data_IF_962682231363
#
_entry.id   IF_962682231363
#
_cell.length_a   1.000
_cell.length_b   1.000
_cell.length_c   1.000
_cell.angle_alpha   90.00
_cell.angle_beta   90.00
_cell.angle_gamma   90.00
#
_symmetry.space_group_name_H-M   'P 1'
#
loop_
_entity.id
_entity.type
_entity.pdbx_description
1 polymer ?
#
# COMPACT_ATOMS: atom_id res chain seq x y z
N UNK A 1 -13.39 17.69 -10.13
CA UNK A 1 -13.57 16.50 -10.85
C UNK A 1 -13.32 15.07 -10.55
N UNK A 2 -13.97 14.32 -9.63
CA UNK A 2 -13.57 13.01 -9.22
C UNK A 2 -13.11 12.39 -10.42
N UNK A 3 -12.53 11.17 -10.18
CA UNK A 3 -12.31 10.26 -11.23
C UNK A 3 -13.32 9.34 -11.72
N UNK A 4 -14.17 9.09 -10.49
CA UNK A 4 -15.21 8.24 -10.77
C UNK A 4 -16.10 8.04 -11.95
N UNK A 5 -16.19 9.88 -12.00
CA UNK A 5 -16.92 10.60 -13.52
C UNK A 5 -16.09 9.81 -14.73
N UNK A 6 -15.23 8.99 -14.76
CA UNK A 6 -14.60 8.60 -15.87
C UNK A 6 -15.49 6.95 -16.09
N UNK A 7 -15.96 6.46 -14.88
CA UNK A 7 -16.89 5.44 -15.18
C UNK A 7 -17.92 5.90 -16.39
N UNK A 8 -19.00 4.72 -16.84
CA UNK A 8 -20.07 5.24 -18.12
C UNK A 8 -21.30 5.39 -16.82
N UNK A 9 -21.90 6.42 -17.54
CA UNK A 9 -23.42 6.98 -16.60
C UNK A 9 -24.63 6.19 -17.61
N UNK A 10 -24.63 4.92 -16.75
CA UNK A 10 -25.21 3.72 -17.09
C UNK A 10 -25.93 3.01 -15.95
N UNK A 11 -26.89 1.99 -16.61
CA UNK A 11 -27.45 1.27 -15.82
C UNK A 11 -26.83 0.09 -15.40
N UNK A 12 -26.11 -0.33 -15.98
CA UNK A 12 -24.93 -1.44 -16.23
C UNK A 12 -23.99 -2.27 -15.15
N UNK A 13 -24.42 -3.15 -14.46
CA UNK A 13 -23.29 -3.23 -13.22
C UNK A 13 -22.12 -3.90 -13.56
N UNK A 14 -20.91 -3.34 -13.15
CA UNK A 14 -19.84 -3.84 -13.21
C UNK A 14 -18.76 -4.09 -12.46
N UNK A 15 -17.87 -4.85 -12.23
CA UNK A 15 -16.66 -5.10 -11.31
C UNK A 15 -15.29 -4.62 -11.65
N UNK A 16 -14.96 -4.03 -10.96
CA UNK A 16 -13.37 -3.76 -10.99
C UNK A 16 -12.52 -5.00 -11.15
N UNK A 17 -11.80 -5.23 -12.17
CA UNK A 17 -11.37 -6.47 -12.09
C UNK A 17 -10.00 -6.73 -11.61
N UNK A 18 -9.12 -5.97 -12.84
CA UNK A 18 -7.72 -5.79 -12.97
C UNK A 18 -7.28 -4.16 -12.79
N UNK A 19 -6.08 -3.90 -12.19
CA UNK A 19 -5.65 -2.69 -12.45
C UNK A 19 -4.01 -3.00 -13.54
N UNK A 20 -3.45 -1.96 -14.31
CA UNK A 20 -2.67 -2.12 -15.37
C UNK A 20 -1.79 -0.75 -14.83
N UNK A 21 -1.45 0.12 -15.01
CA UNK A 21 -0.37 1.05 -15.18
C UNK A 21 -0.84 2.06 -14.48
N UNK A 22 0.47 3.52 -14.04
CA UNK A 22 0.08 4.30 -14.03
C UNK A 22 0.17 5.18 -14.76
N UNK A 23 -0.65 6.46 -15.26
CA UNK A 23 -0.88 7.39 -16.43
C UNK A 23 -0.50 8.53 -15.57
N UNK A 24 1.30 9.14 -15.94
CA UNK A 24 1.93 10.17 -15.03
C UNK A 24 1.18 11.58 -16.23
N UNK A 25 0.40 12.32 -15.57
CA UNK A 25 -0.58 13.28 -15.97
C UNK A 25 0.31 13.92 -16.63
N UNK A 26 0.75 14.39 -18.24
CA UNK A 26 1.63 15.72 -18.94
C UNK A 26 1.36 16.63 -19.08
N UNK A 27 0.21 16.87 -18.33
CA UNK A 27 -0.28 18.17 -18.25
C UNK A 27 0.01 18.85 -16.68
N UNK A 28 0.89 20.32 -17.21
CA UNK A 28 1.18 21.06 -16.01
C UNK A 28 0.29 21.50 -15.01
N UNK A 29 -0.65 21.24 -15.09
CA UNK A 29 -1.70 21.67 -14.42
C UNK A 29 -2.78 20.62 -13.60
N UNK A 30 -2.20 19.89 -13.85
CA UNK A 30 -2.77 18.32 -12.70
C UNK A 30 -2.08 17.51 -12.43
N UNK A 31 -1.33 17.69 -11.45
CA UNK A 31 -0.73 16.41 -9.92
C UNK A 31 -1.18 15.02 -9.88
N UNK A 32 -2.40 15.13 -10.92
CA UNK A 32 -3.27 14.02 -9.81
C UNK A 32 -2.76 12.23 -11.49
N UNK A 33 -1.97 11.46 -10.26
CA UNK A 33 -1.83 10.32 -10.94
C UNK A 33 -2.48 9.14 -11.15
N UNK A 34 -2.65 9.31 -12.38
CA UNK A 34 -3.96 8.30 -13.13
C UNK A 34 -3.39 7.08 -13.07
N UNK A 35 -4.54 6.13 -12.45
CA UNK A 35 -4.24 4.29 -12.76
C UNK A 35 -5.39 3.77 -13.88
N UNK A 36 -4.83 3.04 -14.74
CA UNK A 36 -5.65 2.24 -15.56
C UNK A 36 -6.40 0.95 -14.96
N UNK A 37 -8.10 1.46 -14.91
CA UNK A 37 -8.69 -0.22 -14.16
C UNK A 37 -9.42 -0.60 -15.43
N UNK A 38 -9.69 -2.11 -15.37
CA UNK A 38 -10.54 -2.79 -16.04
C UNK A 38 -11.48 -3.15 -15.12
N UNK A 39 -12.60 -2.59 -16.12
CA UNK A 39 -14.00 -2.89 -15.57
C UNK A 39 -14.55 -4.16 -16.41
N UNK A 40 -15.39 -5.05 -15.76
CA UNK A 40 -16.01 -5.79 -16.58
C UNK A 40 -17.31 -5.93 -16.13
N UNK A 41 -18.65 -6.20 -17.11
CA UNK A 41 -19.90 -6.24 -16.94
C UNK A 41 -20.11 -7.85 -16.08
N UNK A 42 -20.92 -7.38 -14.95
CA UNK A 42 -22.03 -8.80 -14.43
C UNK A 42 -23.05 -9.09 -15.29
N UNK A 43 -23.04 -10.40 -15.51
CA UNK A 43 -24.00 -11.51 -15.96
C UNK A 43 -25.62 -10.50 -15.06
N UNK A 44 -26.23 -10.60 -16.40
CA UNK A 44 -27.32 -9.80 -15.52
C UNK A 44 -28.42 -10.90 -14.96
N UNK A 45 -28.65 -12.42 -14.94
CA UNK A 45 -29.02 -13.45 -14.98
C UNK A 45 -28.27 -14.00 -13.80
N UNK A 46 -27.18 -14.13 -13.55
CA UNK A 46 -26.03 -13.96 -12.78
C UNK A 46 -25.14 -13.29 -12.39
N UNK A 47 -25.18 -12.38 -11.10
CA UNK A 47 -24.37 -11.68 -10.48
C UNK A 47 -23.06 -11.64 -9.98
N UNK A 48 -22.96 -13.09 -10.03
CA UNK A 48 -21.70 -13.61 -9.37
C UNK A 48 -20.57 -13.92 -10.56
N UNK A 49 -21.25 -14.01 -11.87
CA UNK A 49 -20.19 -14.08 -13.21
C UNK A 49 -20.25 -13.14 -13.77
N UNK A 50 -19.17 -12.95 -14.86
CA UNK A 50 -19.08 -12.20 -15.38
C UNK A 50 -19.73 -12.17 -16.79
N UNK A 51 -19.59 -11.07 -17.90
CA UNK A 51 -20.32 -11.04 -19.13
C UNK A 51 -19.44 -11.02 -19.81
N UNK A 52 -18.92 -12.15 -20.74
CA UNK A 52 -18.30 -12.05 -21.45
C UNK A 52 -17.78 -11.94 -22.92
N UNK A 53 -18.77 -11.02 -23.51
CA UNK A 53 -18.85 -10.46 -24.57
C UNK A 53 -18.05 -9.41 -24.98
N UNK A 54 -17.68 -9.16 -26.60
CA UNK A 54 -16.23 -8.46 -26.93
C UNK A 54 -16.74 -7.22 -26.72
N UNK A 55 -17.90 -6.26 -26.07
CA UNK A 55 -18.22 -5.30 -25.50
C UNK A 55 -18.30 -4.84 -24.06
N UNK A 56 -18.41 -6.72 -23.79
CA UNK A 56 -18.85 -6.55 -21.65
C UNK A 56 -17.57 -5.96 -21.49
N UNK A 57 -16.29 -5.43 -21.72
CA UNK A 57 -15.24 -5.23 -20.34
C UNK A 57 -14.26 -3.99 -21.38
N UNK A 58 -13.74 -3.46 -20.43
CA UNK A 58 -13.34 -1.77 -21.41
C UNK A 58 -12.51 -1.19 -19.98
N UNK A 59 -11.69 0.02 -20.49
CA UNK A 59 -10.49 0.51 -19.33
C UNK A 59 -10.86 1.69 -18.96
N UNK A 60 -10.52 1.92 -17.84
CA UNK A 60 -11.12 3.36 -17.49
C UNK A 60 -9.96 3.81 -16.65
N UNK A 61 -9.65 5.03 -16.32
CA UNK A 61 -8.57 6.19 -15.72
C UNK A 61 -9.24 6.62 -14.31
N UNK A 62 -8.80 5.94 -13.49
CA UNK A 62 -9.51 6.85 -12.18
C UNK A 62 -7.91 7.34 -11.31
N UNK A 63 -7.88 8.27 -10.35
CA UNK A 63 -7.37 8.55 -9.72
C UNK A 63 -6.44 7.78 -8.60
N UNK A 64 -5.22 8.01 -8.16
CA UNK A 64 -4.65 7.01 -7.34
C UNK A 64 -4.93 6.98 -6.32
N UNK A 65 -5.42 7.92 -5.96
CA UNK A 65 -6.02 8.91 -4.59
C UNK A 65 -7.57 7.74 -4.37
N UNK A 66 -8.10 7.74 -5.17
CA UNK A 66 -9.56 7.04 -4.94
C UNK A 66 -9.22 5.13 -5.21
N UNK A 67 -8.05 4.51 -5.44
CA UNK A 67 -7.77 3.01 -5.16
C UNK A 67 -8.66 2.62 -4.09
N UNK A 68 -8.80 3.60 -2.70
CA UNK A 68 -9.58 2.85 -1.39
C UNK A 68 -10.67 2.79 -1.69
N UNK A 69 -11.69 3.28 -2.80
CA UNK A 69 -12.95 3.26 -2.99
C UNK A 69 -12.78 2.49 -4.40
N UNK A 70 -11.85 2.33 -5.50
CA UNK A 70 -12.20 1.62 -6.67
C UNK A 70 -11.20 0.36 -6.23
N UNK A 71 -11.67 -0.53 -5.47
CA UNK A 71 -10.84 -1.69 -5.02
C UNK A 71 -11.51 -2.58 -5.86
N UNK A 72 -10.25 -3.95 -6.54
CA UNK A 72 -10.17 -5.05 -7.17
C UNK A 72 -12.02 -5.63 -6.39
N UNK A 73 -12.51 -6.25 -7.09
CA UNK A 73 -13.52 -7.19 -6.94
C UNK A 73 -15.03 -5.87 -6.58
N UNK A 74 -15.12 -4.84 -6.14
CA UNK A 74 -15.82 -3.67 -5.74
C UNK A 74 -16.69 -3.45 -7.23
N UNK A 75 -17.90 -3.62 -6.79
CA UNK A 75 -19.28 -3.75 -7.76
C UNK A 75 -19.81 -1.97 -8.11
N UNK A 76 -19.76 -1.52 -9.22
CA UNK A 76 -20.51 -0.47 -9.25
C UNK A 76 -21.62 -0.49 -10.14
N UNK A 77 -22.22 0.36 -10.55
CA UNK A 77 -23.29 0.91 -11.39
C UNK A 77 -23.66 1.84 -11.73
N UNK A 78 -23.23 1.93 -13.43
CA UNK A 78 -22.78 3.18 -13.76
C UNK A 78 -20.99 4.13 -13.08
N UNK A 79 -21.94 5.58 -12.31
CA UNK A 79 -20.96 5.88 -11.87
C UNK A 79 -20.77 5.46 -9.91
N UNK A 80 -21.73 4.63 -9.62
CA UNK A 80 -22.01 4.46 -8.05
C UNK A 80 -21.50 3.05 -7.73
N UNK A 81 -20.60 3.25 -6.68
CA UNK A 81 -20.63 1.87 -6.03
C UNK A 81 -21.76 1.53 -4.96
N UNK A 82 -22.14 0.36 -5.75
CA UNK A 82 -22.67 -0.84 -4.79
C UNK A 82 -22.37 -1.26 -3.45
N UNK A 83 -22.48 -0.36 -2.71
CA UNK A 83 -21.97 -0.75 -1.22
C UNK A 83 -22.73 -1.78 -0.54
N UNK A 84 -21.16 -2.86 0.13
CA UNK A 84 -22.05 -4.15 0.56
C UNK A 84 -21.34 -5.47 0.04
N UNK A 85 -21.85 -5.28 -1.34
CA UNK A 85 -21.76 -6.11 -2.50
C UNK A 85 -20.23 -6.31 -2.73
N UNK A 86 -19.62 -7.34 -3.40
CA UNK A 86 -18.49 -7.90 -3.85
C UNK A 86 -19.01 -8.87 -4.82
N UNK A 87 -17.30 -8.66 -5.39
CA UNK A 87 -17.56 -9.85 -6.52
C UNK A 87 -17.29 -11.05 -5.74
N UNK A 88 -18.04 -12.34 -5.96
CA UNK A 88 -17.69 -13.64 -5.29
C UNK A 88 -16.60 -14.21 -5.87
N UNK A 89 -16.42 -14.05 -7.17
CA UNK A 89 -15.38 -14.90 -8.04
C UNK A 89 -16.38 -16.68 -7.48
N UNK A 90 -17.44 -16.45 -8.04
CA UNK A 90 -17.85 -17.82 -7.92
C UNK A 90 -17.95 -18.56 -6.19
N UNK A 91 -17.75 -17.70 -5.53
CA UNK A 91 -17.80 -17.83 -3.92
C UNK A 91 -16.31 -18.77 -3.92
N UNK A 92 -15.75 -18.19 -4.21
CA UNK A 92 -13.48 -18.72 -3.49
C UNK A 92 -12.96 -18.05 -3.25
N UNK A 93 -13.70 -16.60 -2.49
CA UNK A 93 -13.22 -15.50 -1.98
C UNK A 93 -12.87 -16.16 -0.70
N UNK A 94 -11.86 -15.88 -0.25
CA UNK A 94 -11.34 -16.69 1.43
C UNK A 94 -10.65 -15.43 1.85
N UNK A 95 -10.57 -15.53 2.97
CA UNK A 95 -9.66 -14.80 4.05
C UNK A 95 -8.76 -15.58 4.94
N UNK A 96 -7.94 -15.09 4.76
CA UNK A 96 -6.38 -16.07 5.28
C UNK A 96 -5.45 -15.01 5.51
N UNK A 97 -4.75 -15.36 6.61
CA UNK A 97 -3.81 -14.37 7.52
C UNK A 97 -2.52 -15.09 6.85
N UNK A 98 -1.20 -14.30 6.87
CA UNK A 98 -0.20 -14.86 6.52
C UNK A 98 0.41 -14.25 7.22
N UNK A 99 2.10 -14.67 7.46
CA UNK A 99 2.99 -14.12 8.08
C UNK A 99 4.67 -14.75 7.23
N UNK A 100 5.30 -13.53 7.01
CA UNK A 100 6.54 -13.35 6.03
C UNK A 100 7.81 -13.47 6.68
N UNK A 101 9.02 -13.91 6.34
CA UNK A 101 10.02 -13.47 6.88
C UNK A 101 10.85 -13.25 5.28
N UNK A 102 11.16 -12.15 5.31
CA UNK A 102 12.00 -11.16 4.28
C UNK A 102 13.32 -11.79 4.14
N UNK A 103 14.23 -12.06 5.31
CA UNK A 103 15.06 -12.30 5.90
C UNK A 103 15.75 -13.00 5.05
N UNK A 104 14.76 -14.42 4.81
CA UNK A 104 15.10 -15.70 4.25
C UNK A 104 14.59 -16.06 3.10
N UNK A 105 13.10 -15.17 2.51
CA UNK A 105 12.54 -15.36 1.65
C UNK A 105 12.47 -14.22 0.53
N UNK A 106 12.80 -13.54 -0.34
CA UNK A 106 12.87 -12.12 -0.78
C UNK A 106 11.57 -11.90 -1.79
N UNK A 107 11.50 -10.86 -1.57
CA UNK A 107 9.72 -10.97 -2.64
C UNK A 107 10.21 -10.70 -3.73
N UNK A 108 9.87 -11.20 -4.63
CA UNK A 108 9.93 -11.22 -5.98
C UNK A 108 8.64 -10.22 -6.54
N UNK A 109 9.47 -9.80 -8.08
CA UNK A 109 8.04 -8.75 -9.27
C UNK A 109 8.24 -10.14 -10.36
N UNK A 110 7.26 -10.28 -10.71
CA UNK A 110 6.76 -10.85 -12.08
C UNK A 110 6.03 -9.84 -12.91
N UNK A 111 5.85 -10.03 -14.05
CA UNK A 111 4.91 -9.84 -14.92
C UNK A 111 3.44 -10.62 -14.59
N UNK A 112 2.43 -10.23 -15.14
CA UNK A 112 1.20 -10.94 -15.32
C UNK A 112 1.58 -11.70 -15.92
N UNK A 113 1.82 -12.16 -17.28
CA UNK A 113 2.56 -13.49 -18.57
C UNK A 113 3.06 -14.15 -18.18
N UNK A 114 4.01 -13.62 -16.69
CA UNK A 114 5.27 -14.95 -15.45
C UNK A 114 4.95 -16.33 -16.14
N UNK A 115 5.30 -17.04 -16.72
CA UNK A 115 5.51 -18.67 -16.51
C UNK A 115 6.22 -18.81 -15.06
N UNK A 116 5.68 -20.02 -14.71
CA UNK A 116 6.30 -20.84 -13.47
C UNK A 116 7.98 -21.58 -14.26
N UNK A 117 8.92 -21.22 -13.08
CA UNK A 117 9.87 -21.68 -13.65
C UNK A 117 9.57 -23.48 -13.72
N UNK A 118 10.24 -24.13 -14.94
CA UNK A 118 10.41 -25.17 -15.52
C UNK A 118 8.98 -25.90 -15.50
N UNK A 119 7.79 -24.84 -16.14
CA UNK A 119 6.57 -25.23 -16.22
C UNK A 119 5.94 -24.49 -17.48
N UNK A 120 4.88 -25.00 -18.04
CA UNK A 120 4.22 -24.27 -18.85
C UNK A 120 3.17 -23.34 -18.26
N UNK A 121 3.23 -23.54 -17.25
CA UNK A 121 1.90 -22.84 -16.47
C UNK A 121 2.40 -21.37 -16.64
N UNK A 122 0.90 -20.79 -15.94
CA UNK A 122 1.63 -19.34 -15.75
C UNK A 122 1.07 -19.08 -14.28
N UNK A 123 1.87 -18.26 -14.00
CA UNK A 123 1.12 -17.99 -12.37
C UNK A 123 0.17 -17.28 -12.09
N UNK A 124 -0.23 -16.42 -13.07
CA UNK A 124 -1.78 -15.95 -12.73
C UNK A 124 -2.58 -16.78 -14.05
N UNK A 125 -3.06 -17.77 -13.62
CA UNK A 125 -3.51 -18.25 -14.64
C UNK A 125 -5.28 -18.19 -15.47
N UNK A 126 -5.11 -17.62 -16.76
CA UNK A 126 -6.56 -17.07 -17.18
C UNK A 126 -7.73 -17.94 -17.54
N UNK A 127 -7.90 -18.87 -17.06
CA UNK A 127 -9.25 -20.30 -16.82
C UNK A 127 -9.84 -19.48 -15.12
N UNK A 128 -9.01 -19.40 -14.13
CA UNK A 128 -9.60 -18.69 -12.94
C UNK A 128 -9.80 -17.61 -13.03
N UNK A 129 -8.62 -16.48 -13.24
CA UNK A 129 -8.89 -15.39 -13.35
C UNK A 129 -8.62 -14.66 -14.71
N UNK A 130 -10.76 -15.10 -15.08
CA UNK A 130 -11.02 -14.71 -16.57
C UNK A 130 -9.98 -13.70 -17.60
N UNK A 131 -9.23 -13.79 -18.37
CA UNK A 131 -9.01 -12.46 -18.85
C UNK A 131 -10.37 -13.10 -20.45
N UNK A 132 -10.80 -12.15 -20.58
CA UNK A 132 -11.82 -12.05 -21.80
C UNK A 132 -11.40 -12.67 -22.78
N UNK A 133 -11.73 -13.87 -23.61
CA UNK A 133 -10.87 -14.21 -24.70
C UNK A 133 -12.00 -13.87 -25.77
N UNK A 134 -11.75 -13.47 -27.17
CA UNK A 134 -13.02 -12.49 -28.31
C UNK A 134 -13.04 -14.52 -28.10
N UNK A 135 -14.71 -14.47 -28.44
CA UNK A 135 -15.41 -16.00 -28.98
C UNK A 135 -14.96 -16.32 -30.11
N UNK A 136 -14.19 -14.99 -30.92
CA UNK A 136 -13.68 -15.42 -32.52
C UNK A 136 -12.56 -14.90 -32.86
N UNK A 137 -11.58 -15.07 -31.81
CA UNK A 137 -10.44 -15.17 -31.88
C UNK A 137 -9.37 -15.47 -31.11
N UNK A 138 -8.38 -16.22 -30.97
CA UNK A 138 -7.56 -16.71 -29.95
C UNK A 138 -6.73 -15.54 -29.18
N UNK A 139 -6.52 -14.65 -30.34
CA UNK A 139 -5.76 -13.48 -29.74
C UNK A 139 -6.72 -12.48 -28.15
N UNK A 140 -5.23 -12.19 -27.37
CA UNK A 140 -6.47 -10.83 -26.48
C UNK A 140 -6.91 -10.04 -26.96
N UNK A 141 -7.70 -9.10 -26.81
CA UNK A 141 -7.86 -7.81 -27.27
C UNK A 141 -6.79 -6.65 -26.97
N UNK A 142 -6.79 -6.21 -28.00
CA UNK A 142 -5.42 -4.82 -28.29
C UNK A 142 -5.65 -4.57 -26.47
N UNK A 143 -7.06 -3.99 -26.17
CA UNK A 143 -7.63 -3.47 -24.81
C UNK A 143 -6.76 -3.75 -23.57
N UNK A 144 -6.67 -4.88 -23.98
CA UNK A 144 -6.12 -5.66 -22.76
C UNK A 144 -4.44 -6.11 -22.26
N UNK A 145 -3.78 -5.51 -23.55
CA UNK A 145 -2.61 -5.06 -23.63
C UNK A 145 -1.87 -4.78 -22.84
N UNK A 146 -2.17 -3.58 -22.27
CA UNK A 146 -1.60 -2.66 -21.08
C UNK A 146 -1.61 -3.73 -19.63
N UNK A 147 -2.47 -4.50 -18.91
CA UNK A 147 -2.96 -5.58 -18.18
C UNK A 147 -1.98 -6.56 -18.26
N UNK A 148 -1.79 -7.36 -19.44
CA UNK A 148 -0.57 -7.95 -19.16
C UNK A 148 0.73 -7.64 -18.99
N UNK A 149 0.89 -6.10 -19.28
CA UNK A 149 2.34 -5.98 -18.63
C UNK A 149 2.18 -5.38 -17.41
N UNK A 150 1.18 -5.13 -16.59
CA UNK A 150 0.67 -5.06 -15.27
C UNK A 150 2.10 -6.28 -14.52
N UNK A 151 2.57 -5.72 -13.50
CA UNK A 151 3.27 -6.13 -12.49
C UNK A 151 2.99 -6.89 -11.31
N UNK A 152 3.33 -7.98 -10.80
CA UNK A 152 3.10 -8.31 -9.21
C UNK A 152 4.30 -8.78 -8.62
N UNK A 153 3.75 -8.99 -6.96
CA UNK A 153 4.95 -9.00 -6.23
C UNK A 153 4.73 -10.31 -5.79
N UNK A 154 5.35 -11.91 -5.60
CA UNK A 154 4.99 -12.76 -5.22
C UNK A 154 5.57 -12.69 -3.95
N UNK A 155 5.22 -12.94 -2.62
CA UNK A 155 5.62 -13.10 -1.52
C UNK A 155 5.59 -14.80 -0.91
N UNK A 156 6.46 -14.98 0.01
CA UNK A 156 6.88 -16.08 -0.12
C UNK A 156 6.29 -16.37 1.40
N UNK A 157 5.11 -16.83 1.75
CA UNK A 157 4.86 -17.04 3.40
C UNK A 157 5.51 -18.16 4.21
N UNK A 158 6.21 -18.16 5.38
CA UNK A 158 6.44 -19.00 6.34
C UNK A 158 6.08 -20.40 6.25
N UNK A 159 4.33 -20.76 5.68
CA UNK A 159 4.09 -22.01 5.19
C UNK A 159 4.48 -22.15 3.94
N UNK A 160 5.40 -21.66 3.40
CA UNK A 160 6.01 -21.71 1.93
C UNK A 160 4.41 -22.09 0.70
N UNK A 161 3.45 -21.07 0.80
CA UNK A 161 2.68 -20.26 0.48
C UNK A 161 3.10 -18.85 -0.48
N UNK A 162 3.16 -19.04 -2.12
CA UNK A 162 3.04 -17.60 -2.60
C UNK A 162 2.14 -16.67 -2.91
N UNK A 163 1.92 -15.93 -2.20
CA UNK A 163 0.94 -15.00 -2.13
C UNK A 163 0.94 -13.76 -3.12
N UNK A 164 0.43 -13.66 -4.16
CA UNK A 164 0.40 -12.98 -5.28
C UNK A 164 -0.48 -11.49 -4.92
N UNK A 165 0.21 -10.56 -5.21
CA UNK A 165 -0.78 -9.16 -5.29
C UNK A 165 -0.35 -8.42 -6.39
N UNK A 166 -1.21 -7.90 -7.06
CA UNK A 166 -0.82 -6.57 -7.89
C UNK A 166 0.29 -5.55 -7.34
N UNK A 167 1.40 -4.75 -8.10
CA UNK A 167 2.11 -3.60 -7.74
C UNK A 167 1.53 -3.24 -7.44
N UNK A 168 -0.03 -2.40 -8.24
CA UNK A 168 -0.45 -1.38 -7.55
C UNK A 168 -1.10 -1.37 -6.77
N UNK A 169 -1.76 -2.69 -6.43
CA UNK A 169 -2.71 -3.05 -5.19
C UNK A 169 -1.20 -3.18 -3.97
N UNK A 170 -0.50 -3.42 -4.15
CA UNK A 170 1.18 -3.30 -3.26
C UNK A 170 1.02 -2.05 -2.47
N UNK A 171 1.32 -1.27 -3.64
CA UNK A 171 1.48 0.12 -3.38
C UNK A 171 0.39 0.73 -2.27
N UNK A 172 -0.78 0.45 -2.52
CA UNK A 172 -1.71 0.90 -2.11
C UNK A 172 -2.19 0.44 -0.43
N UNK A 173 -1.76 -1.14 -0.44
CA UNK A 173 -1.92 -1.50 0.80
C UNK A 173 -0.62 -1.65 1.81
N UNK A 174 0.40 -1.60 1.07
CA UNK A 174 1.47 -1.70 2.02
C UNK A 174 2.49 -0.20 2.33
N UNK A 175 2.00 0.63 1.89
CA UNK A 175 2.58 2.12 1.74
C UNK A 175 1.48 2.96 3.04
N UNK A 176 1.27 2.83 3.95
CA UNK A 176 0.55 3.43 4.70
C UNK A 176 -0.74 3.48 3.86
N UNK A 177 -1.81 2.42 4.48
CA UNK A 177 -3.36 2.56 3.86
C UNK A 177 -4.08 3.77 4.29
N UNK A 178 -4.01 4.05 5.23
CA UNK A 178 -4.71 5.52 5.21
C UNK A 178 -4.21 6.72 5.27
N UNK A 179 -3.25 6.89 4.77
CA UNK A 179 -2.37 7.86 3.58
C UNK A 179 -2.06 8.30 2.65
N UNK A 180 -3.51 8.77 1.84
CA UNK A 180 -3.75 8.68 0.53
C UNK A 180 -2.59 9.68 0.03
N UNK A 181 -2.66 10.78 0.79
CA UNK A 181 -1.62 12.44 0.45
C UNK A 181 0.17 11.40 0.34
N UNK A 182 0.02 10.80 1.27
CA UNK A 182 1.75 10.33 1.53
C UNK A 182 1.94 9.51 0.27
N UNK A 183 1.25 8.48 -0.01
CA UNK A 183 1.14 7.85 -1.10
C UNK A 183 1.62 8.33 -2.27
N UNK A 184 0.92 9.37 -2.79
CA UNK A 184 1.20 10.04 -3.93
C UNK A 184 2.38 10.62 -3.87
N UNK A 185 3.01 11.17 -2.43
CA UNK A 185 4.28 11.80 -3.04
C UNK A 185 5.30 10.61 -2.88
N UNK A 186 5.24 9.53 -2.34
CA UNK A 186 6.13 8.50 -2.82
C UNK A 186 6.29 8.42 -4.22
N UNK A 187 5.09 8.56 -4.98
CA UNK A 187 5.72 7.96 -6.74
C UNK A 187 5.49 9.46 -7.63
N UNK A 188 5.35 10.37 -6.88
CA UNK A 188 5.94 12.15 -7.67
C UNK A 188 7.62 11.84 -7.31
N UNK A 189 7.78 11.99 -8.27
CA UNK A 189 9.43 12.18 -9.03
C UNK A 189 10.33 13.53 -8.18
N UNK A 190 9.11 14.60 -8.51
CA UNK A 190 9.65 15.93 -8.16
C UNK A 190 9.91 16.30 -6.79
N UNK A 191 9.73 15.02 -5.71
CA UNK A 191 9.81 14.87 -4.18
C UNK A 191 11.17 14.20 -3.82
N UNK A 192 12.04 14.76 -3.50
CA UNK A 192 13.43 14.10 -2.85
C UNK A 192 12.80 13.21 -1.58
N UNK A 193 13.36 12.35 -1.33
CA UNK A 193 13.06 11.28 -0.21
C UNK A 193 12.58 12.16 1.07
N UNK A 194 14.08 13.03 1.40
CA UNK A 194 13.91 13.79 2.29
C UNK A 194 12.92 14.72 2.34
N UNK A 195 12.42 15.89 0.95
CA UNK A 195 11.36 16.50 1.44
C UNK A 195 10.16 15.77 1.32
N UNK A 196 10.22 14.53 1.24
CA UNK A 196 8.88 13.76 1.92
C UNK A 196 9.00 14.07 3.32
N UNK A 197 9.54 13.25 3.63
CA UNK A 197 9.78 13.20 5.19
C UNK A 197 9.64 14.87 5.94
N UNK A 198 10.43 15.37 5.48
CA UNK A 198 9.95 16.89 5.79
C UNK A 198 8.88 17.47 6.16
N UNK A 199 7.96 17.42 5.29
CA UNK A 199 6.86 17.82 4.63
C UNK A 199 5.93 17.72 6.90
N UNK A 200 6.78 16.47 7.15
CA UNK A 200 5.84 15.72 8.39
C UNK A 200 6.31 15.63 9.64
N UNK A 201 7.67 15.40 9.34
CA UNK A 201 9.06 15.65 10.74
C UNK A 201 9.84 16.55 10.64
N UNK A 202 9.75 17.55 12.11
CA UNK A 202 10.86 18.43 11.59
C UNK A 202 12.42 18.00 12.09
N UNK A 203 12.53 16.96 12.92
CA UNK A 203 14.27 16.09 13.08
C UNK A 203 13.54 14.50 13.01
N UNK A 204 14.61 13.89 12.94
CA UNK A 204 14.94 12.47 12.92
C UNK A 204 16.35 12.02 13.02
N UNK A 205 16.86 10.97 14.04
CA UNK A 205 17.67 10.56 14.30
C UNK A 205 17.57 9.11 14.63
N UNK A 206 19.39 8.37 14.49
CA UNK A 206 19.42 6.90 15.28
C UNK A 206 20.19 7.09 16.77
N UNK A 207 19.02 6.56 17.23
CA UNK A 207 19.66 6.93 18.91
C UNK A 207 20.09 5.34 19.44
N UNK A 208 21.23 5.33 19.87
CA UNK A 208 21.98 3.92 20.32
C UNK A 208 21.76 4.00 21.65
N UNK A 209 20.74 3.15 22.16
CA UNK A 209 20.02 3.56 23.82
C UNK A 209 20.61 2.08 23.94
N UNK A 210 21.02 1.47 25.09
CA UNK A 210 21.19 -0.45 25.97
C UNK A 210 21.63 -0.98 24.78
N UNK A 211 22.54 -0.44 23.74
CA UNK A 211 22.91 -1.28 22.73
C UNK A 211 21.76 -1.85 21.59
N UNK A 212 20.61 -0.70 21.62
CA UNK A 212 19.62 -1.23 20.92
C UNK A 212 19.33 0.22 20.07
N UNK A 213 19.60 0.24 18.59
CA UNK A 213 19.65 1.52 17.61
C UNK A 213 18.05 1.17 17.65
N UNK A 214 17.20 2.51 17.54
CA UNK A 214 16.07 2.71 17.78
C UNK A 214 16.24 4.41 16.76
N UNK A 215 14.98 4.49 16.38
CA UNK A 215 14.85 5.55 15.47
C UNK A 215 14.20 6.40 16.32
N UNK A 216 14.75 7.99 16.50
CA UNK A 216 14.17 9.21 16.72
C UNK A 216 13.15 10.02 16.20
N UNK A 217 11.95 10.39 16.31
CA UNK A 217 11.52 11.55 15.53
C UNK A 217 10.88 12.36 16.54
N UNK A 218 10.78 13.67 15.68
CA UNK A 218 10.21 14.74 16.28
C UNK A 218 8.97 15.05 15.07
N UNK A 219 7.66 15.22 15.45
CA UNK A 219 6.97 15.56 14.73
C UNK A 219 6.94 17.12 14.27
N UNK A 220 6.32 17.36 13.01
CA UNK A 220 5.84 19.17 12.69
C UNK A 220 4.04 19.01 14.24
N UNK A 221 4.00 20.53 14.37
CA UNK A 221 3.46 20.82 15.13
C UNK A 221 2.15 20.74 14.52
N UNK A 222 1.67 20.53 13.39
CA UNK A 222 0.14 20.50 12.73
C UNK A 222 0.14 19.02 12.18
N UNK A 223 1.01 17.96 13.06
CA UNK A 223 0.85 16.41 12.51
C UNK A 223 0.82 16.18 13.56
N UNK A 224 0.78 16.11 14.59
CA UNK A 224 0.81 15.63 15.94
C UNK A 224 -0.55 14.62 16.52
N UNK A 225 -1.50 15.41 16.05
CA UNK A 225 -2.75 14.82 16.36
C UNK A 225 -3.41 14.31 14.77
N UNK A 226 -3.10 14.47 13.74
CA UNK A 226 -3.49 13.95 12.59
C UNK A 226 -2.79 12.88 11.74
N UNK A 227 -1.46 12.64 12.14
CA UNK A 227 -0.43 11.88 11.50
C UNK A 227 -1.07 10.64 10.90
N UNK A 228 -1.23 9.94 12.62
CA UNK A 228 -1.42 8.44 12.49
C UNK A 228 -0.15 8.31 13.20
N UNK A 229 0.03 6.50 13.44
CA UNK A 229 0.91 5.84 13.90
C UNK A 229 1.38 5.00 13.10
N UNK A 230 0.78 4.78 12.40
CA UNK A 230 1.39 3.99 11.03
C UNK A 230 1.90 4.69 10.24
N UNK A 231 1.70 6.11 9.67
CA UNK A 231 2.39 6.90 8.79
C UNK A 231 3.54 7.39 9.50
N UNK A 232 3.72 7.65 11.09
CA UNK A 232 4.96 7.73 11.75
C UNK A 232 6.10 6.81 11.73
N UNK A 233 5.74 5.60 11.73
CA UNK A 233 6.49 4.19 11.84
C UNK A 233 7.02 4.52 10.68
N UNK A 234 6.06 4.51 9.42
CA UNK A 234 6.86 4.43 7.69
C UNK A 234 7.51 5.63 7.59
N UNK A 235 7.22 6.93 7.73
CA UNK A 235 8.26 7.92 7.41
C UNK A 235 9.43 8.37 8.30
N UNK A 236 9.46 7.74 9.40
CA UNK A 236 10.97 7.16 10.36
C UNK A 236 11.52 6.10 9.81
N UNK A 237 10.64 5.07 9.33
CA UNK A 237 12.01 3.99 8.29
C UNK A 237 12.47 4.82 7.19
N UNK A 238 11.02 5.31 6.06
CA UNK A 238 11.65 6.29 5.37
C UNK A 238 12.77 6.96 5.48
N UNK A 239 12.92 7.99 6.26
CA UNK A 239 14.23 8.77 6.65
C UNK A 239 15.40 8.32 7.18
N UNK A 240 15.25 6.97 7.93
CA UNK A 240 16.75 6.51 8.44
C UNK A 240 17.32 5.03 7.91
N UNK A 241 16.24 4.35 7.64
CA UNK A 241 16.24 2.69 7.11
C UNK A 241 16.54 2.69 5.54
N UNK A 242 18.01 2.46 5.12
CA UNK A 242 18.19 2.65 3.93
C UNK A 242 17.60 1.40 3.00
N UNK A 243 16.96 0.16 3.86
CA UNK A 243 16.37 -0.96 2.87
C UNK A 243 14.59 -0.51 2.19
N UNK A 244 14.25 0.54 3.20
CA UNK A 244 12.92 1.27 3.31
C UNK A 244 13.41 2.20 1.73
N UNK A 245 13.87 2.90 2.18
CA UNK A 245 14.62 4.10 0.89
C UNK A 245 14.51 3.43 -0.17
N UNK A 246 15.49 2.83 -0.28
CA UNK A 246 16.20 1.61 -1.53
C UNK A 246 14.84 1.40 -2.18
N UNK A 247 14.03 0.25 -1.56
CA UNK A 247 12.47 0.51 -2.11
C UNK A 247 11.25 1.38 -2.63
N UNK A 248 11.39 2.60 -1.74
CA UNK A 248 10.81 3.46 -2.57
C UNK A 248 11.62 4.19 -3.59
N UNK A 249 13.09 4.16 -3.61
CA UNK A 249 13.49 4.45 -5.08
C UNK A 249 13.20 3.29 -6.24
N UNK A 250 13.15 2.04 -6.09
CA UNK A 250 13.36 1.24 -7.05
C UNK A 250 11.83 1.57 -7.79
N UNK A 251 10.47 1.89 -6.22
CA UNK A 251 9.37 1.84 -6.91
C UNK A 251 9.52 3.04 -8.48
N UNK A 252 10.36 4.24 -7.71
CA UNK A 252 10.22 5.82 -8.71
C UNK A 252 11.11 5.41 -10.25
N UNK A 253 12.18 4.82 -9.99
CA UNK A 253 12.97 4.25 -11.24
C UNK A 253 11.97 2.98 -12.09
N UNK A 254 11.13 1.95 -12.03
CA UNK A 254 10.43 1.20 -12.21
C UNK A 254 9.32 2.38 -12.85
N UNK A 255 8.82 3.69 -12.54
CA UNK A 255 8.37 4.70 -13.39
C UNK A 255 8.95 4.93 -14.40
N UNK A 256 10.19 5.08 -14.22
CA UNK A 256 11.32 5.79 -15.16
C UNK A 256 11.73 5.10 -16.09
N UNK A 257 11.16 3.60 -16.48
CA UNK A 257 11.56 2.85 -17.21
C UNK A 257 10.81 2.73 -18.41
N UNK A 258 11.01 3.99 -19.37
CA UNK A 258 10.14 4.42 -20.60
C UNK A 258 10.07 3.25 -21.71
N UNK A 259 9.05 2.86 -22.08
CA UNK A 259 8.86 1.91 -23.40
C UNK A 259 8.79 2.91 -24.03
N UNK A 260 10.08 2.90 -25.36
CA UNK A 260 9.01 3.40 -26.45
C UNK A 260 8.09 2.57 -27.64
N UNK A 261 7.45 3.51 -28.74
CA UNK A 261 6.64 3.00 -29.58
C UNK A 261 7.64 2.52 -30.39
N UNK A 262 6.75 2.04 -31.38
CA UNK A 262 7.93 1.75 -33.26
C UNK A 262 8.00 3.08 -33.65
N UNK A 263 7.75 4.46 -33.21
CA UNK A 263 7.89 5.78 -33.68
C UNK A 263 9.01 6.08 -32.75
N UNK A 264 9.74 5.57 -31.83
CA UNK A 264 10.27 6.36 -30.85
C UNK A 264 10.04 7.19 -29.96
N UNK A 265 8.74 7.08 -29.38
CA UNK A 265 7.66 8.30 -28.35
C UNK A 265 7.33 7.54 -27.17
N UNK A 266 7.78 7.82 -26.01
CA UNK A 266 7.55 7.28 -25.10
C UNK A 266 5.89 6.63 -24.55
N UNK A 267 5.33 5.56 -24.55
CA UNK A 267 4.63 5.35 -24.29
C UNK A 267 3.60 5.56 -22.95
N UNK A 268 2.98 6.51 -22.92
CA UNK A 268 2.59 7.51 -21.14
C UNK A 268 2.46 6.38 -20.05
N UNK A 269 2.21 5.23 -20.17
CA UNK A 269 2.10 4.16 -19.34
C UNK A 269 3.50 3.73 -18.86
N UNK A 270 3.27 3.72 -16.98
CA UNK A 270 4.41 3.49 -16.53
C UNK A 270 3.87 1.95 -15.58
N UNK A 271 4.71 0.65 -15.41
CA UNK A 271 4.41 0.37 -14.79
C UNK A 271 5.16 -0.22 -13.81
N UNK A 272 4.86 0.17 -11.99
CA UNK A 272 5.71 0.29 -11.09
C UNK A 272 5.86 -1.19 -10.59
N UNK A 273 7.50 -1.39 -9.93
CA UNK A 273 7.64 -2.70 -9.24
C UNK A 273 7.62 -2.81 -7.93
N UNK A 274 6.58 -3.09 -7.26
CA UNK A 274 6.38 -3.06 -5.70
C UNK A 274 6.76 -3.66 -5.16
N UNK A 275 7.37 -4.05 -3.81
CA UNK A 275 7.60 -4.76 -2.90
C UNK A 275 7.09 -4.60 -0.95
N UNK A 276 6.82 -5.06 -0.32
CA UNK A 276 6.44 -4.71 1.11
C UNK A 276 7.64 -3.87 1.46
N UNK A 277 7.15 -2.36 2.16
CA UNK A 277 8.16 -1.47 2.58
C UNK A 277 9.09 -2.23 3.65
N UNK A 278 8.58 -3.00 4.56
CA UNK A 278 9.24 -3.95 5.35
C UNK A 278 10.68 -4.83 4.99
N UNK A 279 11.94 -4.79 6.10
CA UNK A 279 12.66 -5.07 5.45
C UNK A 279 13.25 -6.42 5.89
N UNK A 280 12.29 -7.12 7.08
CA UNK A 280 12.30 -8.15 8.18
C UNK A 280 10.84 -9.26 7.49
N UNK A 281 10.38 -8.57 8.80
CA UNK A 281 9.02 -9.78 8.88
C UNK A 281 7.95 -8.52 8.38
N UNK A 282 6.96 -9.24 8.01
CA UNK A 282 5.66 -8.64 8.21
C UNK A 282 4.55 -9.55 8.15
N UNK A 283 3.50 -9.54 9.00
CA UNK A 283 1.83 -9.97 8.87
C UNK A 283 0.82 -9.54 7.82
N UNK A 284 0.21 -10.04 7.63
CA UNK A 284 -1.27 -9.46 7.03
C UNK A 284 -2.37 -10.56 7.27
N UNK A 285 -3.45 -10.35 7.04
CA UNK A 285 -4.90 -10.61 6.92
C UNK A 285 -5.48 -10.17 5.28
N UNK A 286 -5.63 -10.93 4.44
CA UNK A 286 -5.95 -10.76 2.83
C UNK A 286 -7.31 -11.52 2.75
N UNK A 287 -8.03 -10.70 1.74
CA UNK A 287 -8.98 -11.51 1.14
C UNK A 287 -8.77 -11.62 -0.33
N UNK A 288 -8.67 -13.10 -0.89
CA UNK A 288 -8.32 -13.15 -2.16
C UNK A 288 -8.86 -14.83 -2.47
N UNK A 289 -8.41 -15.27 -3.77
CA UNK A 289 -8.80 -16.93 -3.83
C UNK A 289 -7.24 -17.59 -4.09
N UNK A 290 -7.93 -18.89 -4.21
CA UNK A 290 -7.14 -19.59 -4.45
C UNK A 290 -6.95 -20.13 -6.04
N UNK A 291 -5.35 -20.29 -6.67
CA UNK A 291 -5.11 -20.03 -7.73
C UNK A 291 -4.78 -21.82 -7.60
N UNK A 292 -3.92 -22.25 -7.03
CA UNK A 292 -3.49 -23.57 -6.25
C UNK A 292 -3.68 -23.58 -4.92
N UNK A 293 -4.59 -24.68 -4.45
CA UNK A 293 -5.04 -24.79 -2.57
C UNK A 293 -3.96 -25.14 -2.10
N UNK A 294 -3.65 -24.49 -1.31
CA UNK A 294 -2.08 -24.59 -0.62
C UNK A 294 -0.96 -23.88 -0.44
N UNK A 295 -1.37 -24.00 -2.19
CA UNK A 295 0.24 -23.49 -2.55
C UNK A 295 0.08 -22.03 -3.12
N UNK A 296 -0.80 -21.62 -3.91
CA UNK A 296 -0.70 -20.27 -4.27
C UNK A 296 -2.03 -19.44 -3.91
N UNK A 297 -2.07 -18.12 -3.60
CA UNK A 297 -3.45 -17.37 -3.60
C UNK A 297 -2.86 -15.57 -4.27
N UNK A 298 -3.84 -15.54 -4.40
CA UNK A 298 -4.17 -14.13 -5.12
C UNK A 298 -5.01 -13.45 -4.47
N UNK A 299 -3.91 -12.22 -3.77
CA UNK A 299 -4.96 -11.22 -3.06
C UNK A 299 -5.91 -10.20 -4.00
N UNK A 300 -7.03 -9.90 -3.61
CA UNK A 300 -8.35 -9.26 -3.77
C UNK A 300 -8.14 -8.20 -2.95
N UNK A 301 -7.84 -8.09 -1.62
CA UNK A 301 -7.99 -7.09 -1.08
C UNK A 301 -7.23 -7.19 0.21
N UNK A 302 -6.63 -6.62 0.77
CA UNK A 302 -5.72 -6.12 2.33
C UNK A 302 -6.83 -5.56 3.38
N UNK A 303 -6.93 -6.70 4.25
CA UNK A 303 -7.79 -5.99 5.13
C UNK A 303 -6.61 -5.29 6.53
N UNK A 304 -5.89 -5.95 6.95
CA UNK A 304 -4.92 -5.28 7.68
C UNK A 304 -3.48 -5.68 7.66
N UNK A 305 -2.15 -5.13 7.72
CA UNK A 305 -1.18 -5.33 7.43
C UNK A 305 -0.27 -4.95 8.65
N UNK A 306 0.88 -5.75 9.36
CA UNK A 306 1.72 -5.11 10.05
C UNK A 306 2.20 -4.16 10.33
N UNK A 307 2.47 -2.96 10.73
CA UNK A 307 3.55 -2.00 10.52
C UNK A 307 4.98 -2.38 10.23
N UNK A 308 6.14 -1.62 10.15
CA UNK A 308 7.00 -2.05 9.89
C UNK A 308 7.66 -2.13 11.29
N UNK A 309 8.61 -2.74 11.54
CA UNK A 309 9.28 -3.55 12.63
C UNK A 309 10.42 -3.43 13.15
N UNK A 310 11.09 -2.83 11.67
CA UNK A 310 12.29 -3.46 11.91
C UNK A 310 13.36 -2.47 12.70
N UNK A 311 13.11 -1.24 13.53
CA UNK A 311 13.50 -0.75 14.47
C UNK A 311 12.84 -0.40 15.27
N UNK A 312 12.67 -0.27 16.19
CA UNK A 312 11.74 0.56 17.44
C UNK A 312 12.06 1.98 16.99
N UNK A 313 10.94 2.57 17.18
CA UNK A 313 10.37 3.97 16.91
C UNK A 313 10.06 4.74 18.58
N UNK A 314 10.32 5.74 18.36
CA UNK A 314 9.81 6.86 19.36
C UNK A 314 9.73 8.24 18.78
N UNK A 315 8.60 8.47 18.83
CA UNK A 315 8.12 10.44 18.29
C UNK A 315 7.23 11.30 19.44
N UNK A 316 8.14 12.05 19.47
CA UNK A 316 7.90 13.19 20.25
C UNK A 316 7.78 14.70 19.64
N UNK A 317 6.39 15.07 19.93
CA UNK A 317 5.99 16.63 20.22
C UNK A 317 6.82 16.97 19.70
N UNK A 318 6.48 18.70 18.87
CA UNK A 318 7.96 19.76 18.80
C UNK A 318 7.96 20.79 20.35
N UNK A 319 8.73 20.64 20.97
CA UNK A 319 9.11 21.60 22.11
C UNK A 319 8.70 23.40 21.33
N UNK A 320 7.33 23.71 22.18
CA UNK A 320 7.03 25.12 22.35
C UNK A 320 7.59 25.53 22.80
N UNK A 321 8.78 26.57 21.98
CA UNK A 321 9.07 27.88 22.83
C UNK A 321 7.89 28.63 23.41
N UNK A 322 7.72 28.31 24.62
CA UNK A 322 6.77 29.05 25.12
C UNK A 322 6.86 28.76 26.64
N UNK A 323 8.03 28.46 26.96
CA UNK A 323 8.52 28.25 28.61
C UNK A 323 9.79 29.14 28.48
N UNK A 324 10.56 29.84 27.39
CA UNK A 324 11.60 30.88 27.38
C UNK A 324 10.69 31.73 27.31
N UNK A 325 10.01 32.79 28.26
CA UNK A 325 10.31 34.30 28.33
C UNK A 325 9.04 34.64 29.37
N UNK A 326 9.18 34.51 30.60
CA UNK A 326 8.52 35.47 31.73
C UNK A 326 9.49 35.85 32.63
N UNK A 327 9.86 36.65 32.58
CA UNK A 327 10.34 37.54 33.69
C UNK A 327 11.77 37.26 34.74
N UNK A 328 12.85 37.91 34.40
CA UNK A 328 13.72 38.28 35.27
C UNK A 328 12.84 39.79 35.93
N UNK A 329 12.99 39.62 37.53
CA UNK A 329 12.92 40.79 38.10
C UNK A 329 13.66 40.01 39.44
N UNK A 330 14.47 41.07 40.25
CA UNK A 330 15.38 40.83 40.98
C UNK A 330 14.77 40.24 42.49
N UNK A 331 15.90 39.34 43.52
CA UNK A 331 16.78 39.26 44.34
C UNK A 331 15.07 38.96 45.65
N UNK A 332 14.98 37.70 45.85
CA UNK A 332 15.85 37.18 47.32
C UNK A 332 15.85 35.54 47.72
N UNK A 333 16.65 35.09 47.91
CA UNK A 333 16.75 33.70 48.87
C UNK A 333 16.58 32.24 47.72
N UNK A 334 17.21 31.57 48.24
CA UNK A 334 17.46 30.10 48.34
C UNK A 334 16.73 29.39 48.04
N UNK A 335 17.44 28.07 46.97
CA UNK A 335 17.75 26.92 47.13
C UNK A 335 16.65 25.73 46.99
N UNK A 336 16.11 25.02 45.97
CA UNK A 336 16.63 23.73 46.30
C UNK A 336 16.56 22.90 44.29
N UNK A 337 17.39 21.81 43.92
CA UNK A 337 17.54 21.41 43.00
C UNK A 337 15.96 20.91 42.33
N UNK A 338 16.03 20.66 40.98
CA UNK A 338 15.66 20.33 39.88
C UNK A 338 14.79 19.06 39.93
N UNK A 339 14.24 18.67 39.07
CA UNK A 339 13.63 17.80 37.98
C UNK A 339 12.86 18.45 36.85
N UNK A 340 13.29 18.78 35.71
CA UNK A 340 12.61 18.48 34.45
C UNK A 340 11.68 17.02 34.10
N UNK A 341 10.56 17.07 34.13
CA UNK A 341 9.98 16.17 33.23
C UNK A 341 9.64 16.61 31.96
N UNK A 342 10.10 16.00 31.05
CA UNK A 342 9.78 16.05 29.41
C UNK A 342 8.32 15.14 29.53
N UNK A 343 7.55 15.93 28.90
CA UNK A 343 6.40 15.00 28.54
C UNK A 343 6.65 13.38 27.25
N UNK A 344 7.33 12.44 27.63
CA UNK A 344 7.31 11.78 26.58
C UNK A 344 5.80 10.30 26.19
N UNK A 345 5.80 10.54 24.83
CA UNK A 345 4.81 10.01 24.67
C UNK A 345 5.66 8.54 24.21
N UNK A 346 5.66 7.22 25.22
CA UNK A 346 6.73 6.15 24.91
C UNK A 346 5.52 5.29 24.47
N UNK A 347 6.41 4.71 23.07
CA UNK A 347 5.33 3.63 22.40
C UNK A 347 6.55 2.83 22.60
N UNK A 348 6.05 1.81 23.10
CA UNK A 348 6.86 0.46 22.68
C UNK A 348 6.35 -0.48 21.77
N UNK A 349 6.76 -0.99 20.60
CA UNK A 349 6.36 -2.24 19.69
C UNK A 349 7.37 -2.92 20.19
N UNK A 350 7.15 -4.19 21.01
CA UNK A 350 7.76 -5.56 21.01
C UNK A 350 7.40 -5.97 20.47
N UNK A 351 8.60 -7.30 20.44
CA UNK A 351 8.53 -8.54 19.63
C UNK A 351 8.09 -9.55 20.29
N UNK A 352 7.09 -10.51 20.20
CA UNK A 352 6.53 -11.16 21.11
C UNK A 352 7.33 -12.39 21.48
N UNK A 353 7.47 -12.47 22.29
CA UNK A 353 8.20 -13.81 22.73
C UNK A 353 7.64 -14.73 23.70
N UNK A 354 6.93 -16.00 23.18
CA UNK A 354 6.12 -16.78 23.64
C UNK A 354 6.51 -17.35 25.17
N UNK A 355 6.65 -17.10 26.19
CA UNK A 355 6.83 -18.09 27.24
C UNK A 355 6.04 -17.83 28.45
N UNK A 356 5.17 -18.76 28.97
CA UNK A 356 4.70 -18.38 30.39
C UNK A 356 5.34 -18.24 31.69
N UNK A 357 4.53 -17.29 32.59
CA UNK A 357 4.24 -17.51 33.87
C UNK A 357 3.36 -16.76 34.36
N UNK A 358 3.09 -17.24 35.42
CA UNK A 358 1.90 -16.39 36.20
C UNK A 358 2.09 -15.41 36.81
N UNK A 359 1.20 -14.27 37.13
CA UNK A 359 0.88 -13.68 38.94
C UNK A 359 1.06 -11.83 38.63
N UNK A 360 -0.28 -11.43 38.88
CA UNK A 360 -0.87 -10.43 39.71
C UNK A 360 -0.64 -8.63 39.09
N UNK A 361 -2.22 -8.78 39.32
CA UNK A 361 -2.83 -7.27 38.89
C UNK A 361 -1.68 -6.12 39.47
N UNK A 362 -2.01 -4.83 39.11
CA UNK A 362 -2.42 -3.59 39.80
C UNK A 362 -3.40 -2.21 38.83
N UNK A 363 -3.93 -1.68 38.39
CA UNK A 363 -5.20 -0.95 37.89
C UNK A 363 -4.52 -0.08 37.50
N UNK A 364 -4.24 1.00 36.37
CA UNK A 364 -5.32 1.85 35.87
C UNK A 364 -5.69 2.33 34.27
N UNK A 365 -6.46 2.14 34.20
CA UNK A 365 -7.08 2.13 32.65
C UNK A 365 -7.96 3.69 32.14
N UNK A 366 -7.09 4.25 31.49
CA UNK A 366 -7.79 5.31 31.02
C UNK A 366 -8.16 5.01 29.89
N UNK A 367 -10.18 4.98 29.34
CA UNK A 367 -10.40 5.00 28.04
C UNK A 367 -10.59 6.51 27.10
N UNK A 368 -10.30 6.47 26.54
CA UNK A 368 -11.39 7.33 25.28
C UNK A 368 -11.91 6.78 24.12
N UNK A 369 -13.20 7.71 24.10
CA UNK A 369 -14.26 6.90 23.34
C UNK A 369 -13.67 7.62 21.66
#
# INVERSE_FOLDING_TARGET
>A
MTSIDSFPDDEIERVVYLYSCLKLNSSSESDNILIEVLLVELDAANPNRLNVSENSYNKYDVTFRDLDTVQIGTIWKGQTRIEGRKFSFNNCLRTVNFEFDFSINEPKIIRFDAKIPDSDEYYLYNEKIFIPKNEYSANVPFRYYPFLMSKYCILKSNDNIEVLTSCIHSLHAFYIPARKDIRGHIINENYSISHIVDLFLEKYEIQNVENVEKISVVLKKNMVKTIGKEAITFLANLALNKNTQEKVLNIRNSLNDIKLDKTGKPYPSRFPSVIPPHSTTMSLTAEGIWLENGKRFLITHVSKVSPIADFPIVAYAPVTESEEQIETIDKDKVHRQGRNKKNAITLVSTPKKTHLTTEVKIKNRLIFQ
#
